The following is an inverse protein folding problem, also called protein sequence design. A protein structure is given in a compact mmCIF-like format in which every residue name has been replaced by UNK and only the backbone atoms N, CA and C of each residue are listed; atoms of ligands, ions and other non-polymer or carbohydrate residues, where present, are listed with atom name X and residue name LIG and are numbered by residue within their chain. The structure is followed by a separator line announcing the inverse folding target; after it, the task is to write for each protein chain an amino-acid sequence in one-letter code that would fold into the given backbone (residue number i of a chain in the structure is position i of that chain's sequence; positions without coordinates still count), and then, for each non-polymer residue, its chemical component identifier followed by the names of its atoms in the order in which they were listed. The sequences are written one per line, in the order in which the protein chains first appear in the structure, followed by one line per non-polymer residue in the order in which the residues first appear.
data_IF_278875534877
#
_entry.id   IF_278875534877
#
_cell.length_a   1.000
_cell.length_b   1.000
_cell.length_c   1.000
_cell.angle_alpha   90.00
_cell.angle_beta   90.00
_cell.angle_gamma   90.00
#
_symmetry.space_group_name_H-M   'P 1'
#
loop_
_entity.id
_entity.type
_entity.pdbx_description
1 polymer ?
#
# COMPACT_ATOMS: atom_id res chain seq x y z
N UNK A 1 12.00 10.65 -3.63
CA UNK A 1 11.14 10.65 -4.87
C UNK A 1 11.87 11.22 -5.53
N UNK A 2 12.08 9.90 -6.95
CA UNK A 2 12.69 9.93 -7.84
C UNK A 2 11.78 9.39 -9.52
N UNK A 3 11.45 10.28 -10.24
CA UNK A 3 10.70 9.68 -11.78
C UNK A 3 11.95 10.20 -12.62
N UNK A 4 11.61 8.91 -13.13
CA UNK A 4 12.47 8.76 -14.88
C UNK A 4 11.23 8.32 -15.56
N UNK A 5 11.08 9.50 -16.49
CA UNK A 5 10.40 9.35 -17.95
C UNK A 5 11.06 9.12 -19.33
N UNK A 6 11.02 8.40 -20.19
CA UNK A 6 11.88 8.10 -21.17
C UNK A 6 10.41 7.67 -22.28
N UNK A 7 10.80 8.95 -23.21
CA UNK A 7 10.13 8.25 -24.44
C UNK A 7 11.18 8.15 -25.74
N UNK A 8 10.71 7.17 -26.33
CA UNK A 8 11.49 6.77 -27.93
C UNK A 8 10.81 6.52 -28.65
N UNK A 9 11.04 7.43 -29.97
CA UNK A 9 10.42 6.85 -31.14
C UNK A 9 10.93 5.79 -32.35
N UNK A 10 10.29 4.74 -32.56
CA UNK A 10 10.63 3.40 -33.13
C UNK A 10 10.75 3.64 -34.33
N UNK A 11 9.65 4.13 -35.20
CA UNK A 11 9.30 4.63 -36.39
C UNK A 11 8.53 6.20 -36.12
N UNK A 12 8.33 6.66 -37.13
CA UNK A 12 7.78 7.90 -37.31
C UNK A 12 6.24 7.60 -36.87
N UNK A 13 5.73 6.68 -36.75
CA UNK A 13 4.35 5.83 -36.34
C UNK A 13 3.87 5.39 -35.10
N UNK A 14 5.22 5.00 -34.29
CA UNK A 14 5.53 3.87 -33.07
C UNK A 14 6.38 4.90 -32.11
N UNK A 15 5.52 4.90 -31.18
CA UNK A 15 6.10 5.94 -29.66
C UNK A 15 6.08 4.69 -28.51
N UNK A 16 7.31 4.90 -28.36
CA UNK A 16 7.72 3.97 -26.88
C UNK A 16 7.70 4.79 -25.45
N UNK A 17 7.06 4.75 -24.85
CA UNK A 17 6.24 5.68 -23.31
C UNK A 17 7.10 4.46 -21.97
N UNK A 18 7.94 4.94 -21.31
CA UNK A 18 8.30 4.45 -19.91
C UNK A 18 8.24 5.00 -18.61
N UNK A 19 7.73 5.27 -18.20
CA UNK A 19 7.84 5.66 -16.77
C UNK A 19 7.99 5.07 -15.48
N UNK A 20 8.95 5.00 -14.86
CA UNK A 20 9.78 4.60 -13.63
C UNK A 20 9.47 5.78 -12.36
N UNK A 21 9.03 5.47 -11.58
CA UNK A 21 8.86 6.14 -10.21
C UNK A 21 9.35 5.18 -9.18
N UNK A 22 10.04 5.90 -8.48
CA UNK A 22 10.58 5.34 -7.09
C UNK A 22 10.53 6.38 -5.70
N UNK A 23 9.92 5.80 -4.34
CA UNK A 23 9.49 6.52 -3.61
C UNK A 23 10.27 5.84 -2.76
N UNK A 24 11.00 6.46 -1.41
CA UNK A 24 11.39 6.32 -0.29
C UNK A 24 10.58 5.94 0.95
N UNK A 25 10.39 4.37 1.18
CA UNK A 25 9.06 4.28 2.61
C UNK A 25 8.94 5.33 3.44
N UNK A 26 7.47 6.04 3.36
CA UNK A 26 7.08 6.68 4.78
C UNK A 26 7.88 6.27 6.08
N UNK A 27 7.83 6.65 6.92
CA UNK A 27 7.75 6.66 8.66
C UNK A 27 6.24 6.53 9.19
N UNK A 28 5.71 5.55 9.64
CA UNK A 28 4.75 5.41 10.74
C UNK A 28 5.19 5.54 12.17
N UNK A 29 4.22 5.65 12.63
CA UNK A 29 4.53 5.52 14.54
C UNK A 29 3.35 4.04 14.55
N UNK A 30 4.14 2.91 14.96
CA UNK A 30 3.22 1.43 15.21
C UNK A 30 3.65 1.25 16.57
N UNK A 31 2.02 1.26 17.42
CA UNK A 31 2.10 0.18 18.86
C UNK A 31 2.65 -0.59 18.74
N UNK A 32 4.43 -0.92 19.69
CA UNK A 32 5.30 -1.68 19.90
C UNK A 32 4.48 -3.03 20.81
N UNK A 33 3.12 -2.24 22.17
CA UNK A 33 3.21 -3.21 22.89
C UNK A 33 1.44 -3.28 22.95
N UNK A 34 0.95 -4.18 23.04
CA UNK A 34 -0.58 -3.72 23.72
C UNK A 34 -0.47 -4.45 25.46
N UNK A 35 -0.94 -3.64 26.14
CA UNK A 35 -1.63 -3.84 27.82
C UNK A 35 -2.67 -4.02 27.77
N UNK A 36 -3.24 -5.05 28.79
CA UNK A 36 -4.49 -4.89 29.10
C UNK A 36 -4.48 -4.45 30.32
N UNK A 37 -5.11 -3.25 29.78
CA UNK A 37 -5.81 -1.99 31.14
C UNK A 37 -6.05 -2.43 32.24
N UNK A 38 -5.86 -2.31 33.42
CA UNK A 38 -6.73 -2.16 34.93
C UNK A 38 -8.12 -2.30 34.36
N UNK A 39 -9.14 -2.49 34.22
CA UNK A 39 -10.57 -2.80 34.60
C UNK A 39 -10.90 -1.75 35.79
N UNK A 40 -11.92 -0.94 34.98
CA UNK A 40 -12.79 -0.31 35.86
C UNK A 40 -12.80 -1.02 36.66
N UNK A 41 -13.18 -0.90 38.18
CA UNK A 41 -14.16 -1.11 38.98
C UNK A 41 -15.79 -0.55 38.52
N UNK A 42 -16.56 -0.97 38.44
CA UNK A 42 -17.66 -0.65 37.37
C UNK A 42 -18.88 -0.90 39.17
N UNK A 43 -19.40 -0.03 39.02
CA UNK A 43 -20.49 -0.04 40.21
C UNK A 43 -22.03 -0.06 39.22
N UNK A 44 -23.11 -1.10 39.86
CA UNK A 44 -24.28 -0.54 39.28
C UNK A 44 -24.75 0.63 40.07
N UNK A 45 -26.27 0.55 39.54
CA UNK A 45 -27.08 1.45 40.40
C UNK A 45 -26.82 1.61 41.59
N UNK A 46 -27.03 0.50 41.97
CA UNK A 46 -27.02 0.63 43.76
C UNK A 46 -25.81 0.98 44.18
N UNK A 47 -24.77 1.25 43.92
CA UNK A 47 -23.42 0.72 44.14
C UNK A 47 -22.66 -0.18 44.72
N UNK A 48 -23.00 -1.36 44.32
CA UNK A 48 -22.75 -2.72 44.32
C UNK A 48 -21.87 -2.73 43.30
N UNK A 49 -20.43 -3.01 43.77
CA UNK A 49 -19.23 -3.64 42.96
C UNK A 49 -19.16 -4.61 41.96
N UNK A 50 -19.71 -4.74 40.84
CA UNK A 50 -19.34 -5.34 39.63
C UNK A 50 -18.76 -6.22 39.41
N UNK A 51 -18.04 -6.40 40.19
CA UNK A 51 -16.72 -7.13 39.66
C UNK A 51 -15.51 -6.46 39.12
N UNK A 52 -14.80 -7.42 38.58
CA UNK A 52 -13.81 -6.75 37.76
C UNK A 52 -14.35 -7.05 36.14
N UNK A 53 -15.04 -6.02 35.66
CA UNK A 53 -15.46 -6.50 34.00
C UNK A 53 -14.04 -7.04 33.45
N UNK A 54 -13.84 -7.75 32.72
CA UNK A 54 -12.64 -8.31 31.78
C UNK A 54 -12.89 -7.46 30.98
N UNK A 55 -13.34 -6.37 30.72
CA UNK A 55 -13.31 -5.11 29.37
C UNK A 55 -12.21 -4.44 29.61
N UNK A 56 -11.24 -5.00 29.58
CA UNK A 56 -9.75 -4.40 29.60
C UNK A 56 -9.73 -4.32 28.41
N UNK A 57 -9.70 -2.88 28.76
CA UNK A 57 -9.31 -1.97 27.10
C UNK A 57 -8.18 -2.29 26.74
N UNK A 58 -7.78 -2.57 25.76
CA UNK A 58 -6.22 -2.99 24.91
C UNK A 58 -5.40 -1.32 24.68
N UNK A 59 -4.78 -1.12 26.17
CA UNK A 59 -3.80 0.17 26.01
C UNK A 59 -2.77 -0.33 24.81
N UNK A 60 -2.48 0.74 23.94
CA UNK A 60 -1.64 0.41 22.96
C UNK A 60 -0.17 1.65 23.40
N UNK A 61 0.89 0.84 23.83
CA UNK A 61 2.44 1.18 23.97
C UNK A 61 3.31 1.90 22.75
N UNK A 62 2.96 3.66 22.73
CA UNK A 62 3.69 3.38 20.79
C UNK A 62 4.76 4.39 21.91
N UNK A 63 6.38 3.82 20.70
CA UNK A 63 7.52 3.78 21.34
C UNK A 63 7.83 5.36 20.49
N UNK A 64 9.01 5.30 19.88
CA UNK A 64 9.45 6.54 19.43
C UNK A 64 8.45 7.40 17.88
N UNK A 65 8.14 8.02 17.99
CA UNK A 65 7.07 8.67 16.62
C UNK A 65 8.17 8.20 15.42
N UNK A 66 7.34 8.03 14.36
CA UNK A 66 7.76 7.21 13.14
C UNK A 66 8.65 5.99 13.14
N UNK A 67 8.05 4.87 14.38
CA UNK A 67 9.49 4.24 14.79
C UNK A 67 9.60 2.80 13.73
N UNK A 68 8.71 2.83 12.57
CA UNK A 68 8.58 2.17 11.72
C UNK A 68 8.47 2.84 10.32
N UNK A 69 9.89 2.04 8.88
CA UNK A 69 9.72 2.73 7.92
C UNK A 69 8.73 1.52 7.07
N UNK A 70 8.14 2.18 6.45
CA UNK A 70 7.15 1.07 5.19
C UNK A 70 8.61 0.75 4.31
N UNK A 71 8.45 -0.36 3.25
CA UNK A 71 9.23 -1.21 2.31
C UNK A 71 9.46 0.36 1.23
N UNK A 72 10.09 0.40 0.12
CA UNK A 72 9.89 1.56 -0.74
C UNK A 72 9.38 0.80 -1.76
N UNK A 73 8.18 2.15 -2.18
CA UNK A 73 7.43 2.17 -3.29
C UNK A 73 8.37 2.21 -4.33
N UNK A 74 7.86 1.30 -5.61
CA UNK A 74 8.49 1.86 -7.12
C UNK A 74 7.33 1.47 -8.10
N UNK A 75 7.45 1.11 -9.21
CA UNK A 75 6.11 1.02 -10.25
C UNK A 75 7.13 1.84 -11.31
N UNK A 76 6.59 0.56 -12.63
CA UNK A 76 7.19 1.08 -14.00
C UNK A 76 5.71 0.60 -14.48
N UNK A 77 5.99 1.88 -15.48
CA UNK A 77 4.57 1.97 -16.50
C UNK A 77 4.84 1.78 -17.75
N UNK A 78 4.79 0.92 -18.63
CA UNK A 78 4.92 1.06 -19.96
C UNK A 78 3.94 1.00 -20.94
N UNK A 79 4.28 1.78 -22.22
CA UNK A 79 3.04 2.11 -23.32
C UNK A 79 3.46 1.78 -24.66
N UNK A 80 3.02 1.55 -25.68
CA UNK A 80 3.21 2.02 -26.93
C UNK A 80 1.79 2.94 -27.80
N UNK A 81 2.39 4.08 -28.36
CA UNK A 81 1.85 5.08 -29.30
C UNK A 81 0.95 4.31 -30.68
N UNK A 82 0.83 4.13 -31.36
CA UNK A 82 0.47 3.97 -32.73
C UNK A 82 -0.29 5.20 -32.72
N UNK A 83 0.60 6.09 -33.76
CA UNK A 83 0.12 7.39 -34.48
C UNK A 83 -0.30 7.47 -36.48
N UNK A 84 -1.54 7.26 -36.51
CA UNK A 84 -1.75 7.28 -37.60
C UNK A 84 -2.19 8.68 -38.33
N UNK A 85 -1.45 9.21 -39.35
CA UNK A 85 -1.71 10.56 -39.64
C UNK A 85 -2.44 10.24 -41.28
N UNK A 86 -3.79 10.54 -41.26
CA UNK A 86 -4.86 10.41 -42.18
C UNK A 86 -4.79 11.48 -43.25
N UNK A 87 -4.95 12.92 -42.73
CA UNK A 87 -3.93 14.10 -43.69
C UNK A 87 -3.38 14.74 -42.84
N UNK A 88 -3.37 15.99 -43.12
CA UNK A 88 -2.76 16.81 -42.61
C UNK A 88 -3.48 17.46 -41.38
N UNK A 89 -5.03 17.24 -41.55
CA UNK A 89 -5.55 17.69 -40.13
C UNK A 89 -6.41 16.83 -39.14
N UNK A 90 -6.18 15.54 -40.32
CA UNK A 90 -6.61 13.96 -39.56
C UNK A 90 -6.14 13.55 -38.86
N UNK A 91 -5.89 13.40 -37.45
CA UNK A 91 -4.72 12.12 -37.29
C UNK A 91 -5.50 11.12 -35.54
N UNK A 92 -5.32 9.69 -36.01
CA UNK A 92 -5.63 9.05 -35.07
C UNK A 92 -4.61 8.33 -34.53
N UNK A 93 -4.60 8.02 -32.65
CA UNK A 93 -3.72 7.92 -32.18
C UNK A 93 -4.53 6.80 -31.24
N UNK A 94 -4.01 5.30 -31.03
CA UNK A 94 -4.36 4.35 -30.63
C UNK A 94 -3.25 4.09 -29.58
N UNK A 95 -3.22 4.16 -28.31
CA UNK A 95 -2.53 4.11 -27.02
C UNK A 95 -2.58 2.64 -26.25
N UNK A 96 -2.20 1.53 -25.86
CA UNK A 96 -1.95 0.68 -25.25
C UNK A 96 -0.73 0.76 -24.02
N UNK A 97 -1.36 0.48 -23.20
CA UNK A 97 -0.30 0.56 -21.71
C UNK A 97 -0.45 -0.19 -20.59
N UNK A 98 0.62 -0.58 -19.71
CA UNK A 98 0.33 -1.15 -19.20
C UNK A 98 0.89 -0.44 -17.95
N UNK A 99 0.32 -0.36 -16.63
CA UNK A 99 0.32 0.35 -15.39
C UNK A 99 0.94 -0.91 -14.35
N UNK A 100 1.93 -0.66 -13.81
CA UNK A 100 2.87 -1.52 -13.07
C UNK A 100 3.10 -2.94 -13.36
N UNK A 101 4.13 -2.47 -14.95
CA UNK A 101 4.27 -4.09 -15.60
C UNK A 101 4.88 -5.15 -14.92
N UNK A 102 5.43 -4.92 -13.77
CA UNK A 102 6.09 -6.10 -13.26
C UNK A 102 5.43 -6.01 -11.96
N UNK A 103 4.06 -5.60 -11.80
CA UNK A 103 2.76 -6.34 -10.92
C UNK A 103 3.22 -6.40 -9.45
N UNK A 104 4.24 -5.41 -8.83
CA UNK A 104 4.74 -4.78 -7.53
C UNK A 104 3.41 -4.60 -7.06
N UNK A 105 2.88 -5.06 -5.56
CA UNK A 105 2.02 -4.90 -4.76
C UNK A 105 2.45 -3.87 -4.02
N UNK A 106 2.54 -2.71 -4.27
CA UNK A 106 3.41 -1.67 -2.99
C UNK A 106 2.62 -1.67 -1.82
N UNK A 107 3.22 -1.72 -0.57
CA UNK A 107 2.63 -1.20 0.53
C UNK A 107 1.98 -0.17 0.70
N UNK A 108 0.73 0.07 0.85
CA UNK A 108 0.07 1.37 1.01
C UNK A 108 -0.01 1.36 2.81
N UNK A 109 -0.81 0.42 3.39
CA UNK A 109 -0.46 0.48 5.00
C UNK A 109 -0.34 -0.58 5.36
N UNK A 110 0.47 -0.59 6.58
CA UNK A 110 0.81 -1.47 7.68
C UNK A 110 -0.51 -1.91 8.57
N UNK A 111 -0.69 -3.23 8.56
CA UNK A 111 -1.80 -3.35 9.75
C UNK A 111 -1.16 -4.60 11.11
N UNK A 112 -1.84 -4.34 11.96
CA UNK A 112 -1.17 -5.50 13.04
C UNK A 112 -2.01 -6.35 12.60
N UNK A 113 -1.59 -8.01 12.79
CA UNK A 113 -2.23 -8.85 12.54
C UNK A 113 -2.65 -9.42 13.56
N UNK A 114 -3.30 -9.79 14.35
CA UNK A 114 -3.81 -10.56 15.45
C UNK A 114 -2.31 -10.85 16.42
N UNK A 115 -2.34 -11.25 17.74
CA UNK A 115 -1.97 -12.30 18.17
C UNK A 115 -1.23 -13.57 17.74
N UNK A 116 -0.66 -13.95 16.97
CA UNK A 116 -0.29 -15.75 16.87
C UNK A 116 0.20 -16.25 18.33
N UNK A 117 -0.28 -17.36 18.79
CA UNK A 117 0.26 -18.03 19.43
C UNK A 117 1.34 -19.20 19.09
N UNK A 118 2.25 -18.69 18.52
CA UNK A 118 3.02 -20.42 18.19
C UNK A 118 2.86 -21.25 19.66
N UNK A 119 2.51 -22.75 19.76
CA UNK A 119 2.95 -23.10 20.40
C UNK A 119 4.23 -23.75 20.50
N UNK A 120 4.91 -23.09 21.73
CA UNK A 120 6.19 -23.59 22.18
C UNK A 120 5.99 -24.10 23.71
N UNK A 121 7.14 -25.15 23.66
CA UNK A 121 7.14 -25.67 24.48
C UNK A 121 7.80 -25.14 26.13
N UNK A 122 8.53 -23.98 25.33
CA UNK A 122 8.82 -22.76 26.46
C UNK A 122 7.84 -21.72 27.27
N UNK A 123 6.19 -21.93 27.19
CA UNK A 123 5.00 -20.93 27.17
C UNK A 123 5.25 -20.27 26.47
N UNK A 124 3.78 -19.38 26.33
CA UNK A 124 3.36 -18.42 25.32
C UNK A 124 3.76 -17.56 24.84
N UNK A 125 4.87 -17.30 23.81
CA UNK A 125 5.82 -16.07 23.37
C UNK A 125 4.56 -15.20 22.41
N UNK A 126 3.76 -14.13 22.79
CA UNK A 126 3.00 -14.10 21.86
C UNK A 126 3.59 -12.66 20.70
N UNK A 127 3.72 -13.29 19.61
CA UNK A 127 4.30 -12.23 18.38
C UNK A 127 3.38 -11.35 18.00
N UNK A 128 3.64 -10.28 18.07
CA UNK A 128 2.80 -9.56 16.59
C UNK A 128 3.24 -9.60 15.47
N UNK A 129 2.40 -9.96 14.73
CA UNK A 129 2.45 -10.07 13.38
C UNK A 129 2.07 -8.97 12.54
N UNK A 130 2.85 -8.02 11.30
CA UNK A 130 2.29 -7.39 10.65
C UNK A 130 2.50 -7.31 9.17
N UNK A 131 1.30 -7.35 8.57
CA UNK A 131 0.79 -7.55 7.27
C UNK A 131 1.19 -6.25 6.74
N UNK A 132 1.80 -5.91 5.89
CA UNK A 132 1.76 -4.78 4.63
C UNK A 132 0.34 -5.05 3.35
N UNK A 133 -0.16 -4.00 3.35
CA UNK A 133 -1.53 -4.45 2.14
C UNK A 133 -0.85 -3.61 0.95
N UNK A 134 -0.94 -3.90 -0.11
CA UNK A 134 -0.22 -3.44 -1.47
C UNK A 134 -2.24 -3.52 -2.14
N UNK A 135 -1.95 -2.34 -2.98
CA UNK A 135 -2.89 -2.38 -3.51
C UNK A 135 -2.38 -2.28 -5.29
N UNK A 136 -3.24 -2.47 -6.31
CA UNK A 136 -2.77 -2.57 -7.48
C UNK A 136 -1.86 -3.49 -8.41
N UNK A 137 -1.87 -4.85 -8.67
CA UNK A 137 -1.12 -5.26 -9.31
C UNK A 137 -1.61 -4.26 -11.15
N UNK A 138 -1.06 -5.64 -11.81
CA UNK A 138 -0.65 -5.28 -13.52
C UNK A 138 -1.98 -4.60 -14.27
N UNK A 139 -2.06 -3.28 -14.54
CA UNK A 139 -2.92 -2.87 -15.36
C UNK A 139 -3.32 -2.79 -16.68
N UNK A 140 -3.54 -3.09 -17.55
CA UNK A 140 -3.60 -2.97 -19.01
C UNK A 140 -4.89 -1.74 -19.11
N UNK A 141 -4.42 -0.69 -20.24
CA UNK A 141 -5.24 0.23 -20.47
C UNK A 141 -4.87 0.27 -22.20
N UNK A 142 -6.16 0.72 -23.02
CA UNK A 142 -6.27 0.98 -23.90
C UNK A 142 -6.94 2.01 -24.17
N UNK A 143 -6.38 3.52 -25.23
CA UNK A 143 -7.33 4.39 -25.19
C UNK A 143 -6.78 5.06 -27.11
N UNK A 144 -8.25 5.15 -27.67
CA UNK A 144 -7.98 5.95 -29.14
C UNK A 144 -8.73 7.03 -28.94
N UNK A 145 -7.78 8.13 -29.58
CA UNK A 145 -8.37 8.85 -29.77
C UNK A 145 -8.20 9.52 -31.17
N UNK A 146 -9.16 10.16 -32.12
CA UNK A 146 -9.13 10.72 -33.53
C UNK A 146 -9.45 12.18 -33.12
N UNK A 147 -8.35 13.04 -34.05
CA UNK A 147 -8.42 14.44 -34.37
C UNK A 147 -9.12 14.47 -35.52
N UNK A 148 -9.95 15.40 -35.96
CA UNK A 148 -10.36 15.75 -37.32
C UNK A 148 -10.64 17.55 -37.42
#
# INVERSE_FOLDING_TARGET
KINVNCQYEVKENVMLNMAWTYISGNRMTLSLNNYKGLGGAGFDSDMAPIGIFDTAWGLNEYGKRNNVRLPAYHRLDFGVSFIHKISVSKESILNIGLYNTYSRMNPIVIKKDGLIRPYIEDGPKWRTKFRTLGLLPVIPSISYTYKF
#
